data_IF_701850492819
#
_entry.id   IF_701850492819
#
_cell.length_a   1.000
_cell.length_b   1.000
_cell.length_c   1.000
_cell.angle_alpha   90.00
_cell.angle_beta   90.00
_cell.angle_gamma   90.00
#
_symmetry.space_group_name_H-M   'P 1'
#
loop_
_entity.id
_entity.type
_entity.pdbx_description
1 polymer ?
#
# COMPACT_ATOMS: atom_id res chain seq x y z
N UNK A 1 -8.29 10.84 -8.67
CA UNK A 1 -7.80 10.88 -6.92
C UNK A 1 -6.04 10.63 -6.93
N UNK A 2 -5.51 11.39 -6.48
CA UNK A 2 -3.70 11.17 -6.75
C UNK A 2 -3.16 9.94 -5.65
N UNK A 3 -2.15 9.78 -5.33
CA UNK A 3 -1.35 8.91 -4.29
C UNK A 3 -1.51 9.88 -3.28
N UNK A 4 -2.08 9.17 -2.11
CA UNK A 4 -1.48 10.80 -0.86
C UNK A 4 0.12 10.04 -0.45
N UNK A 5 0.73 9.27 -0.59
CA UNK A 5 1.87 9.28 -0.50
C UNK A 5 2.71 8.66 -1.90
N UNK A 6 3.76 8.42 -2.07
CA UNK A 6 4.75 7.43 -2.78
C UNK A 6 6.56 7.42 -2.08
N UNK A 7 6.40 6.10 -2.36
CA UNK A 7 7.88 6.10 -1.35
C UNK A 7 9.31 5.18 -2.38
N UNK A 8 9.75 6.03 -2.69
CA UNK A 8 11.47 6.06 -3.45
C UNK A 8 12.32 5.29 -2.65
N UNK A 9 12.46 3.99 -2.88
CA UNK A 9 13.87 3.41 -1.86
C UNK A 9 15.03 3.18 -2.81
N UNK A 10 16.45 3.62 -1.91
CA UNK A 10 17.17 4.25 -2.31
C UNK A 10 18.10 2.66 -2.71
N UNK A 11 19.08 2.49 -4.13
CA UNK A 11 19.46 1.36 -4.81
C UNK A 11 20.22 0.37 -3.76
N UNK A 12 21.00 1.02 -2.74
CA UNK A 12 21.72 0.15 -1.72
C UNK A 12 20.26 -0.88 -0.57
N UNK A 13 19.31 0.13 -0.34
CA UNK A 13 18.00 -0.59 0.76
C UNK A 13 17.37 -1.80 -0.18
N UNK A 14 17.58 -1.48 -2.05
CA UNK A 14 16.60 -2.58 -2.61
C UNK A 14 17.66 -3.56 -2.92
N UNK A 15 18.84 -4.11 -2.53
CA UNK A 15 19.40 -5.22 -2.18
C UNK A 15 18.80 -6.24 -1.43
N UNK A 16 18.16 -5.53 0.05
CA UNK A 16 17.39 -6.20 0.97
C UNK A 16 16.14 -6.75 0.37
N UNK A 17 15.69 -6.06 -0.31
CA UNK A 17 14.34 -6.52 -0.89
C UNK A 17 14.21 -7.32 -2.27
N UNK A 18 15.25 -7.17 -3.01
CA UNK A 18 15.16 -7.76 -4.49
C UNK A 18 16.14 -8.85 -4.65
N UNK A 19 17.46 -8.76 -3.40
CA UNK A 19 18.65 -9.72 -3.37
C UNK A 19 19.81 -8.86 -3.92
N UNK A 20 21.02 -9.94 -4.06
CA UNK A 20 22.09 -8.77 -4.39
C UNK A 20 22.83 -8.96 -5.82
N UNK A 21 21.90 -9.57 -6.15
CA UNK A 21 22.05 -9.91 -7.90
C UNK A 21 20.93 -8.79 -8.54
N UNK A 22 20.00 -7.92 -7.75
CA UNK A 22 18.54 -7.39 -8.29
C UNK A 22 19.36 -6.65 -9.76
N UNK A 23 20.58 -6.10 -9.80
CA UNK A 23 21.21 -4.79 -10.94
C UNK A 23 21.71 -5.70 -11.66
N UNK A 24 21.48 -7.22 -11.60
CA UNK A 24 21.81 -7.99 -13.13
C UNK A 24 20.82 -7.54 -14.25
N UNK A 25 21.37 -7.36 -15.43
CA UNK A 25 20.76 -6.71 -16.63
C UNK A 25 19.11 -7.76 -16.96
N UNK A 26 19.38 -9.09 -17.02
CA UNK A 26 17.91 -9.72 -16.80
C UNK A 26 16.96 -9.44 -15.93
N UNK A 27 17.69 -9.45 -14.47
CA UNK A 27 16.92 -8.96 -13.43
C UNK A 27 16.10 -7.43 -13.38
N UNK A 28 17.06 -7.32 -13.94
CA UNK A 28 16.71 -5.44 -13.91
C UNK A 28 15.59 -5.28 -14.55
N UNK A 29 15.36 -5.77 -16.01
CA UNK A 29 14.74 -5.46 -17.16
C UNK A 29 13.07 -6.06 -16.95
N UNK A 30 13.62 -7.27 -16.10
CA UNK A 30 12.17 -8.18 -15.74
C UNK A 30 11.48 -7.11 -14.37
N UNK A 31 12.53 -6.56 -13.44
CA UNK A 31 11.76 -6.01 -12.03
C UNK A 31 11.86 -4.39 -12.88
N UNK A 32 11.38 -3.53 -14.14
CA UNK A 32 11.17 -2.40 -14.12
C UNK A 32 9.93 -2.71 -15.21
N UNK A 33 9.08 -3.78 -15.57
CA UNK A 33 8.09 -4.48 -15.30
C UNK A 33 6.84 -4.71 -14.54
N UNK A 34 7.30 -4.71 -13.32
CA UNK A 34 6.63 -4.97 -11.98
C UNK A 34 5.40 -3.99 -11.84
N UNK A 35 4.24 -4.89 -11.68
CA UNK A 35 2.83 -3.81 -12.07
C UNK A 35 2.51 -3.63 -10.26
N UNK A 36 2.26 -1.91 -10.34
CA UNK A 36 1.84 -1.48 -8.84
C UNK A 36 1.08 -0.96 -8.56
N UNK A 37 -0.20 -1.16 -9.69
CA UNK A 37 -1.76 -0.52 -9.93
C UNK A 37 -2.60 -1.19 -8.86
N UNK A 38 -2.52 -2.48 -8.31
CA UNK A 38 -3.26 -3.16 -7.19
C UNK A 38 -2.95 -2.38 -6.05
N UNK A 39 -1.46 -2.35 -5.65
CA UNK A 39 -0.96 -1.88 -4.89
C UNK A 39 -1.11 -0.34 -4.33
N UNK A 40 -1.38 0.63 -5.51
CA UNK A 40 -1.76 1.66 -5.88
C UNK A 40 -3.52 1.92 -5.03
N UNK A 41 -4.34 1.14 -6.00
CA UNK A 41 -6.02 1.03 -5.65
C UNK A 41 -5.88 0.61 -4.23
N UNK A 42 -5.04 -0.10 -3.50
CA UNK A 42 -5.57 -0.39 -2.17
C UNK A 42 -5.14 0.46 -1.62
N UNK A 43 -3.92 1.14 -1.32
CA UNK A 43 -3.46 2.62 -0.91
C UNK A 43 -4.53 3.69 -0.84
N UNK A 44 -5.59 4.04 -2.11
CA UNK A 44 -6.27 4.88 -2.13
C UNK A 44 -7.89 4.15 -1.56
N UNK A 45 -8.13 3.25 -1.30
CA UNK A 45 -9.26 2.56 -0.61
C UNK A 45 -8.84 2.87 0.93
N UNK A 46 -7.77 1.99 1.40
CA UNK A 46 -7.55 1.98 2.60
C UNK A 46 -7.51 3.51 3.21
N UNK A 47 -6.55 4.70 2.28
CA UNK A 47 -6.27 5.65 2.73
C UNK A 47 -8.00 6.64 3.03
N UNK A 48 -8.92 6.19 2.29
CA UNK A 48 -9.94 7.23 2.13
C UNK A 48 -10.69 6.31 3.66
N UNK A 49 -10.92 5.15 3.93
CA UNK A 49 -11.51 4.55 4.72
C UNK A 49 -10.25 5.05 6.35
N UNK A 50 -9.53 5.04 6.02
CA UNK A 50 -8.69 5.79 6.94
C UNK A 50 -9.24 7.00 7.71
N UNK A 51 -9.38 8.04 6.84
CA UNK A 51 -10.07 9.31 7.01
C UNK A 51 -11.15 9.08 7.23
N UNK A 52 -12.37 8.50 6.55
CA UNK A 52 -13.77 8.44 7.26
C UNK A 52 -14.16 7.75 8.24
N UNK A 53 -12.94 7.17 8.52
CA UNK A 53 -12.85 6.82 10.09
C UNK A 53 -12.30 7.31 11.37
N UNK A 54 -11.44 8.65 10.74
CA UNK A 54 -11.28 9.30 11.90
C UNK A 54 -12.04 10.10 12.01
N UNK A 55 -12.73 10.80 10.43
CA UNK A 55 -13.82 11.80 11.01
C UNK A 55 -15.10 11.42 11.63
N UNK A 56 -15.45 10.05 11.62
CA UNK A 56 -16.93 9.44 12.17
C UNK A 56 -16.32 10.01 13.60
N UNK A 57 -15.23 9.53 14.53
CA UNK A 57 -15.03 9.42 15.91
C UNK A 57 -14.75 10.70 15.88
N UNK A 58 -14.33 11.78 15.09
CA UNK A 58 -13.95 13.17 16.07
C UNK A 58 -15.78 13.55 15.97
N UNK A 59 -16.51 13.30 15.01
CA UNK A 59 -17.90 13.46 15.03
C UNK A 59 -18.75 13.08 16.40
N UNK A 60 -18.17 11.76 16.78
CA UNK A 60 -18.78 11.25 17.71
C UNK A 60 -19.91 10.02 17.43
N UNK A 61 -19.13 9.51 16.23
CA UNK A 61 -20.73 8.57 15.62
C UNK A 61 -20.36 7.26 16.33
N UNK A 62 -21.28 6.72 16.43
CA UNK A 62 -21.55 5.28 17.28
C UNK A 62 -19.92 4.22 17.01
N UNK A 63 -19.98 3.52 17.79
CA UNK A 63 -18.54 2.97 17.56
C UNK A 63 -18.57 1.85 16.57
N UNK A 64 -19.89 1.45 16.19
CA UNK A 64 -19.92 0.15 14.60
C UNK A 64 -19.57 0.92 14.02
N UNK A 65 -19.64 2.39 13.67
CA UNK A 65 -19.37 2.96 12.19
C UNK A 65 -17.82 3.53 11.90
N UNK A 66 -17.12 3.91 12.71
CA UNK A 66 -15.96 3.72 13.14
C UNK A 66 -14.97 2.40 12.50
N UNK A 67 -15.62 1.54 13.48
CA UNK A 67 -15.15 0.04 13.50
C UNK A 67 -15.30 -0.19 11.89
N UNK A 68 -15.93 -0.18 10.85
CA UNK A 68 -16.99 -0.64 10.18
C UNK A 68 -15.55 -0.12 8.49
N UNK A 69 -15.31 1.27 8.92
CA UNK A 69 -14.25 1.86 8.58
C UNK A 69 -12.72 1.11 8.80
N UNK A 70 -12.40 0.57 9.68
CA UNK A 70 -11.17 -0.03 10.34
C UNK A 70 -11.18 -0.62 9.98
N UNK A 71 -11.94 -2.13 9.74
CA UNK A 71 -12.15 -3.75 9.71
C UNK A 71 -12.30 -3.62 8.15
N UNK A 72 -12.64 -2.62 7.33
CA UNK A 72 -12.41 -2.52 6.16
C UNK A 72 -11.37 -2.49 5.70
N UNK A 73 -10.54 -1.82 6.36
CA UNK A 73 -9.25 -1.37 5.96
C UNK A 73 -8.43 -2.96 6.17
N UNK A 74 -8.53 -3.47 7.45
CA UNK A 74 -7.53 -4.56 7.75
C UNK A 74 -7.66 -5.27 6.93
N UNK A 75 -9.14 -6.00 6.31
CA UNK A 75 -9.88 -6.38 4.88
C UNK A 75 -9.03 -6.42 3.76
N UNK A 76 -8.51 -5.33 3.22
CA UNK A 76 -7.76 -4.89 1.99
C UNK A 76 -6.56 -5.57 2.34
N UNK A 77 -5.80 -5.06 3.38
CA UNK A 77 -4.26 -5.76 4.03
C UNK A 77 -4.47 -7.16 3.59
N UNK A 78 -5.48 -7.95 4.39
CA UNK A 78 -5.27 -9.64 3.49
C UNK A 78 -5.37 -10.01 2.17
N UNK A 79 -5.54 -9.08 1.02
CA UNK A 79 -5.67 -9.20 -0.12
C UNK A 79 -4.23 -9.43 -0.80
N UNK A 80 -3.94 -10.45 -1.48
CA UNK A 80 -2.44 -10.42 -1.98
C UNK A 80 -2.10 -9.61 -3.03
N UNK A 81 -1.10 -8.87 -2.44
CA UNK A 81 -0.16 -8.34 -3.31
C UNK A 81 1.40 -8.56 -2.95
N UNK A 82 2.13 -8.17 -4.10
CA UNK A 82 3.35 -8.40 -4.47
C UNK A 82 4.31 -7.54 -2.78
N UNK A 83 4.80 -8.33 -2.17
CA UNK A 83 5.22 -8.07 -0.88
C UNK A 83 6.53 -7.30 -0.95
N UNK A 84 7.57 -6.93 -2.15
CA UNK A 84 8.46 -6.45 -2.51
C UNK A 84 7.84 -4.81 -2.71
N UNK A 85 6.80 -4.65 -2.66
CA UNK A 85 5.80 -3.51 -3.37
C UNK A 85 5.62 -1.96 -2.23
#
# INVERSE_FOLDING_TARGET
MIQPAIKARGRNYLHIIYGIDYLQPENLARLKQRNVSRKQRHALMEFALGIEGVKRFVDKEPISRVHECVLATLALEAEPVDPRL
#
